data_IF_436755338652
#
_entry.id   IF_436755338652
#
_cell.length_a   1.000
_cell.length_b   1.000
_cell.length_c   1.000
_cell.angle_alpha   90.00
_cell.angle_beta   90.00
_cell.angle_gamma   90.00
#
_symmetry.space_group_name_H-M   'P 1'
#
loop_
_entity.id
_entity.type
_entity.pdbx_description
1 polymer ?
#
# COMPACT_ATOMS: atom_id res chain seq x y z
N UNK A 1 -35.30 8.12 14.13
CA UNK A 1 -34.53 6.69 13.08
C UNK A 1 -34.23 5.90 14.75
N UNK A 2 -33.67 6.12 15.54
CA UNK A 2 -33.84 5.56 17.13
C UNK A 2 -34.89 4.86 17.46
N UNK A 3 -35.86 6.05 17.79
CA UNK A 3 -37.30 5.28 18.14
C UNK A 3 -37.71 4.33 16.97
N UNK A 4 -37.91 4.47 16.00
CA UNK A 4 -38.39 3.87 14.82
C UNK A 4 -37.74 2.24 14.60
N UNK A 5 -36.07 2.35 15.29
CA UNK A 5 -35.34 0.90 15.00
C UNK A 5 -35.87 0.08 16.45
N UNK A 6 -35.78 1.19 17.05
CA UNK A 6 -36.34 0.62 18.39
C UNK A 6 -37.79 -0.35 18.45
N UNK A 7 -38.86 0.45 18.09
CA UNK A 7 -40.35 0.12 17.94
C UNK A 7 -40.54 -0.99 16.68
N UNK A 8 -39.56 -0.75 15.60
CA UNK A 8 -39.90 -1.74 14.60
C UNK A 8 -39.40 -3.07 14.43
N UNK A 9 -39.21 -3.80 15.04
CA UNK A 9 -38.74 -5.58 15.12
C UNK A 9 -39.50 -6.00 13.59
N UNK A 10 -39.96 -5.73 13.01
CA UNK A 10 -40.14 -6.51 11.44
C UNK A 10 -39.17 -5.71 10.26
N UNK A 11 -38.77 -4.46 10.49
CA UNK A 11 -38.05 -3.94 9.31
C UNK A 11 -36.53 -3.88 9.73
N UNK A 12 -35.61 -4.22 8.67
CA UNK A 12 -34.27 -4.29 8.82
C UNK A 12 -33.56 -2.96 8.52
N UNK A 13 -32.77 -2.52 9.01
CA UNK A 13 -32.26 -1.25 8.62
C UNK A 13 -30.52 -1.16 8.56
N UNK A 14 -30.03 -0.58 7.46
CA UNK A 14 -28.11 -0.78 7.76
C UNK A 14 -28.20 0.51 8.13
N UNK A 15 -26.81 0.44 8.65
CA UNK A 15 -26.45 1.98 9.44
C UNK A 15 -24.89 1.68 8.83
N UNK A 16 -24.10 2.73 7.60
CA UNK A 16 -23.39 3.08 7.02
C UNK A 16 -22.41 4.06 7.96
N UNK A 17 -21.39 3.61 8.26
CA UNK A 17 -20.23 4.67 9.11
C UNK A 17 -19.00 4.55 8.89
N UNK A 18 -18.20 5.48 8.52
CA UNK A 18 -16.64 5.45 8.58
C UNK A 18 -15.96 5.23 9.73
N UNK A 19 -14.93 4.55 10.47
CA UNK A 19 -14.37 4.81 11.39
C UNK A 19 -14.19 5.90 12.39
N UNK A 20 -13.84 7.07 11.83
CA UNK A 20 -13.86 8.23 11.76
C UNK A 20 -15.17 8.78 12.76
N UNK A 21 -16.49 8.33 11.36
CA UNK A 21 -17.53 8.83 12.08
C UNK A 21 -17.69 8.30 13.89
N UNK A 22 -17.80 6.65 13.49
CA UNK A 22 -17.88 5.58 14.10
C UNK A 22 -17.28 6.11 15.68
N UNK A 23 -15.64 6.38 15.85
CA UNK A 23 -15.04 7.08 16.76
C UNK A 23 -15.77 8.80 17.46
N UNK A 24 -16.20 9.10 17.00
CA UNK A 24 -17.24 10.38 17.56
C UNK A 24 -17.90 10.03 18.57
N UNK A 25 -17.81 10.65 19.41
CA UNK A 25 -18.85 10.42 20.90
C UNK A 25 -20.67 10.85 20.90
N UNK A 26 -20.59 11.53 20.22
CA UNK A 26 -21.98 11.94 19.49
C UNK A 26 -22.64 10.88 18.76
N UNK A 27 -22.25 10.57 17.71
CA UNK A 27 -22.47 9.22 17.44
C UNK A 27 -22.33 7.92 18.03
N UNK A 28 -21.58 7.61 18.37
CA UNK A 28 -21.35 6.16 19.53
C UNK A 28 -22.15 6.51 20.62
N UNK A 29 -22.69 7.44 21.12
CA UNK A 29 -23.82 7.65 22.70
C UNK A 29 -25.05 7.51 21.95
N UNK A 30 -25.20 7.78 20.36
CA UNK A 30 -26.84 7.47 19.81
C UNK A 30 -26.99 5.91 19.65
N UNK A 31 -25.51 5.64 18.73
CA UNK A 31 -25.69 3.69 18.89
C UNK A 31 -25.54 2.79 20.09
N UNK A 32 -25.09 3.36 21.27
CA UNK A 32 -25.19 2.97 22.86
C UNK A 32 -26.91 3.27 22.87
N UNK A 33 -27.57 4.38 23.13
CA UNK A 33 -28.69 4.46 23.59
C UNK A 33 -29.75 3.26 22.86
N UNK A 34 -29.32 2.43 21.94
CA UNK A 34 -30.56 1.56 21.48
C UNK A 34 -30.92 0.31 22.56
N UNK A 35 -32.27 -0.27 22.79
CA UNK A 35 -32.74 -0.57 23.68
C UNK A 35 -32.35 -2.02 24.07
N UNK A 36 -32.18 -2.61 24.83
CA UNK A 36 -31.39 -3.87 24.98
C UNK A 36 -32.37 -5.31 24.08
N UNK A 37 -33.42 -5.26 23.80
CA UNK A 37 -33.83 -6.16 22.44
C UNK A 37 -32.96 -5.66 21.23
N UNK A 38 -32.85 -4.52 21.05
CA UNK A 38 -32.42 -4.26 19.67
C UNK A 38 -30.66 -4.29 19.73
N UNK A 39 -29.95 -4.39 20.48
CA UNK A 39 -28.41 -4.66 20.89
C UNK A 39 -28.11 -5.68 20.57
N UNK A 40 -29.31 -6.64 20.73
CA UNK A 40 -29.44 -8.42 20.83
C UNK A 40 -29.37 -8.79 19.51
N UNK A 41 -30.28 -7.61 18.50
CA UNK A 41 -30.26 -8.23 16.96
C UNK A 41 -29.52 -7.43 15.98
N UNK A 42 -28.38 -6.77 16.59
CA UNK A 42 -27.40 -5.96 15.91
C UNK A 42 -26.41 -6.87 15.17
N UNK A 43 -26.13 -7.19 14.07
CA UNK A 43 -25.05 -7.92 13.15
C UNK A 43 -23.69 -6.31 12.91
N UNK A 44 -23.18 -6.64 13.57
CA UNK A 44 -21.75 -5.45 13.41
C UNK A 44 -20.66 -5.87 11.57
N UNK A 45 -20.92 -5.32 11.26
CA UNK A 45 -19.67 -5.74 9.94
C UNK A 45 -18.66 -4.49 9.75
N UNK A 46 -17.40 -5.00 10.16
CA UNK A 46 -16.34 -4.07 9.73
C UNK A 46 -15.32 -4.66 8.66
N UNK A 47 -15.11 -3.37 8.00
CA UNK A 47 -14.47 -3.48 6.26
C UNK A 47 -12.88 -2.91 7.04
N UNK A 48 -12.33 -3.56 6.28
CA UNK A 48 -10.66 -3.25 6.80
C UNK A 48 -10.55 -3.21 8.82
N UNK A 49 -11.07 -4.16 9.48
CA UNK A 49 -11.18 -4.54 10.47
C UNK A 49 -9.99 -4.33 11.59
N UNK A 50 -8.76 -4.29 10.41
CA UNK A 50 -7.46 -4.11 11.67
C UNK A 50 -6.98 -2.65 11.90
N UNK A 51 -8.39 -1.60 11.21
CA UNK A 51 -8.57 -0.36 11.42
C UNK A 51 -9.43 -0.06 12.96
N UNK A 52 -9.75 -1.15 13.50
CA UNK A 52 -10.43 -0.84 14.57
C UNK A 52 -9.42 -0.89 15.83
N UNK A 53 -8.16 -1.22 16.02
CA UNK A 53 -7.04 -1.34 16.73
C UNK A 53 -6.53 0.12 17.09
N UNK A 54 -6.80 1.18 16.24
CA UNK A 54 -6.49 2.17 16.80
C UNK A 54 -7.19 2.79 18.03
N UNK A 55 -6.39 3.30 18.76
CA UNK A 55 -6.80 4.16 19.96
C UNK A 55 -7.87 4.53 20.60
N UNK A 56 -8.43 5.32 19.77
CA UNK A 56 -10.18 6.15 19.95
C UNK A 56 -10.94 5.00 19.45
N UNK A 57 -11.21 3.79 18.50
CA UNK A 57 -11.68 3.32 18.41
C UNK A 57 -12.18 2.00 19.01
N UNK A 58 -10.29 1.58 19.72
CA UNK A 58 -10.52 0.49 21.01
C UNK A 58 -11.39 0.63 22.32
N UNK A 59 -11.35 2.13 22.71
CA UNK A 59 -12.39 2.43 23.69
C UNK A 59 -13.71 1.98 23.39
N UNK A 60 -13.94 1.71 22.19
CA UNK A 60 -15.73 1.72 22.20
C UNK A 60 -15.91 0.38 21.48
N UNK A 61 -14.98 0.14 21.35
CA UNK A 61 -15.64 -2.24 20.82
C UNK A 61 -16.14 -2.74 21.84
N UNK A 62 -16.09 -2.66 22.90
CA UNK A 62 -16.97 -3.15 23.82
C UNK A 62 -18.05 -2.53 25.02
N UNK A 63 -18.62 -1.28 24.24
CA UNK A 63 -19.58 -0.64 24.70
C UNK A 63 -20.98 -0.63 24.04
N UNK A 64 -20.83 -1.74 23.07
CA UNK A 64 -22.20 -1.94 22.59
C UNK A 64 -22.44 -3.27 22.15
N UNK A 65 -23.36 -3.92 22.80
CA UNK A 65 -23.97 -5.36 22.60
C UNK A 65 -24.15 -6.02 21.53
N UNK A 66 -23.21 -6.57 20.34
CA UNK A 66 -24.14 -7.57 19.31
C UNK A 66 -23.90 -8.61 19.46
N UNK A 67 -25.15 -8.98 18.61
CA UNK A 67 -25.45 -10.26 18.33
C UNK A 67 -24.33 -11.25 17.56
N UNK A 68 -23.57 -10.46 16.51
CA UNK A 68 -22.68 -11.15 15.35
C UNK A 68 -22.05 -10.28 15.15
N UNK A 69 -20.51 -10.14 14.89
CA UNK A 69 -19.67 -9.40 14.53
C UNK A 69 -18.81 -10.13 13.36
N UNK A 70 -18.26 -9.51 12.57
CA UNK A 70 -17.81 -9.30 11.30
C UNK A 70 -16.99 -8.84 10.78
N UNK A 71 -15.40 -9.58 10.73
CA UNK A 71 -14.01 -8.25 10.55
C UNK A 71 -13.64 -8.91 8.77
N UNK A 72 -14.01 -8.13 8.51
CA UNK A 72 -12.67 -8.54 6.76
C UNK A 72 -11.69 -7.97 7.11
N UNK A 73 -10.56 -8.15 6.70
CA UNK A 73 -9.34 -7.83 5.97
C UNK A 73 -8.19 -8.18 5.16
N UNK A 74 -7.50 -7.82 4.36
CA UNK A 74 -6.67 -8.49 3.79
C UNK A 74 -5.40 -8.61 4.57
N UNK A 75 -5.20 -7.71 5.06
CA UNK A 75 -3.94 -7.91 6.40
C UNK A 75 -4.67 -7.70 7.81
N UNK A 76 -4.81 -8.68 8.58
CA UNK A 76 -5.82 -7.98 9.59
C UNK A 76 -4.69 -7.37 11.19
N UNK A 77 -3.69 -8.27 10.80
CA UNK A 77 -2.40 -7.91 12.17
C UNK A 77 -1.81 -6.58 11.48
N UNK A 78 -1.63 -5.67 12.07
CA UNK A 78 -1.10 -4.03 12.03
C UNK A 78 -0.04 -4.37 12.81
N UNK A 79 1.58 -3.91 12.00
CA UNK A 79 2.74 -3.88 12.50
C UNK A 79 3.17 -3.01 13.77
N UNK A 80 4.19 -3.50 14.50
CA UNK A 80 3.89 -3.23 15.68
C UNK A 80 2.76 -2.66 16.76
N UNK A 81 1.62 -3.21 16.75
CA UNK A 81 0.74 -2.78 17.28
C UNK A 81 -0.04 -3.94 17.85
N UNK A 82 0.95 -5.06 19.10
CA UNK A 82 0.23 -5.81 19.49
C UNK A 82 -0.64 -5.83 20.45
N UNK A 83 -1.29 -4.65 21.20
CA UNK A 83 -1.61 -4.07 22.11
C UNK A 83 -3.50 -4.44 20.67
N UNK A 84 -3.49 -3.46 20.22
CA UNK A 84 -4.60 -3.15 18.89
C UNK A 84 -4.97 -4.22 18.06
N UNK A 85 -3.68 -5.49 17.88
CA UNK A 85 -4.09 -6.80 17.17
C UNK A 85 -4.83 -7.75 18.02
N UNK A 86 -4.31 -7.83 19.32
CA UNK A 86 -5.04 -8.82 20.42
C UNK A 86 -6.40 -8.33 21.06
N UNK A 87 -6.59 -6.91 20.92
CA UNK A 87 -8.20 -6.14 21.27
C UNK A 87 -9.13 -6.49 20.21
N UNK A 88 -8.67 -6.16 18.65
CA UNK A 88 -9.39 -6.74 17.46
C UNK A 88 -9.28 -8.18 17.47
N UNK A 89 -8.15 -9.07 17.58
CA UNK A 89 -8.66 -10.29 17.90
C UNK A 89 -9.75 -10.86 18.88
N UNK A 90 -9.67 -10.54 19.91
CA UNK A 90 -11.00 -10.82 21.15
C UNK A 90 -12.10 -10.34 20.71
N UNK A 91 -11.66 -8.97 19.94
CA UNK A 91 -13.44 -8.66 19.62
C UNK A 91 -14.22 -9.50 18.55
N UNK A 92 -13.37 -10.15 17.93
CA UNK A 92 -13.97 -11.07 16.70
C UNK A 92 -14.00 -12.25 17.16
N UNK A 93 -13.59 -12.77 18.11
CA UNK A 93 -13.20 -14.10 18.79
C UNK A 93 -12.15 -14.80 18.08
N UNK A 94 -11.57 -14.19 17.43
CA UNK A 94 -10.39 -14.92 16.87
C UNK A 94 -8.93 -15.57 17.16
N UNK A 95 -9.30 -15.29 18.83
CA UNK A 95 -7.84 -15.59 19.30
C UNK A 95 -6.80 -16.45 18.80
N UNK A 96 -6.80 -17.34 18.50
CA UNK A 96 -6.36 -18.55 17.76
C UNK A 96 -5.75 -18.87 16.29
N UNK A 97 -6.82 -18.69 15.77
CA UNK A 97 -7.10 -18.14 14.33
C UNK A 97 -8.34 -17.67 13.91
N UNK A 98 -8.18 -16.92 12.57
CA UNK A 98 -9.39 -16.63 11.52
C UNK A 98 -10.15 -17.48 11.40
N UNK A 99 -11.36 -17.31 11.44
CA UNK A 99 -12.63 -18.25 11.17
C UNK A 99 -12.55 -18.23 9.74
N UNK A 100 -11.81 -17.64 9.04
CA UNK A 100 -11.97 -17.94 7.53
C UNK A 100 -11.01 -17.05 7.08
N UNK A 101 -9.72 -17.70 5.92
CA UNK A 101 -8.92 -17.30 5.47
C UNK A 101 -9.23 -17.27 3.75
N UNK A 102 -8.76 -16.43 2.83
CA UNK A 102 -8.79 -16.84 1.61
C UNK A 102 -7.54 -16.06 0.56
N UNK A 103 -6.78 -17.03 0.68
CA UNK A 103 -5.50 -16.50 0.09
C UNK A 103 -5.43 -15.80 -1.24
N UNK A 104 -4.42 -14.93 -1.94
CA UNK A 104 -4.70 -14.98 -2.83
C UNK A 104 -3.43 -15.47 -3.91
N UNK A 105 -3.39 -16.74 -3.31
CA UNK A 105 -3.19 -18.03 -4.17
C UNK A 105 -4.73 -18.52 -4.44
N UNK A 106 -5.24 -19.03 -3.57
CA UNK A 106 -6.53 -19.95 -3.65
C UNK A 106 -7.25 -18.81 -4.98
N UNK A 107 -7.48 -17.36 -4.46
CA UNK A 107 -8.09 -16.42 -5.51
C UNK A 107 -7.36 -16.34 -6.97
N UNK A 108 -6.13 -16.80 -7.59
CA UNK A 108 -5.85 -16.65 -8.70
C UNK A 108 -5.77 -18.69 -9.02
N UNK A 109 -5.55 -19.23 -8.24
CA UNK A 109 -6.01 -21.00 -8.76
C UNK A 109 -7.47 -21.43 -8.80
N UNK A 110 -8.50 -20.19 -8.43
CA UNK A 110 -9.80 -20.87 -8.63
C UNK A 110 -10.62 -19.49 -9.48
N UNK A 111 -9.37 -19.05 -9.98
CA UNK A 111 -9.77 -17.90 -11.02
C UNK A 111 -10.76 -16.60 -10.91
N UNK A 112 -10.77 -16.54 -9.73
CA UNK A 112 -11.03 -14.62 -8.97
C UNK A 112 -10.35 -13.90 -9.52
N UNK A 113 -8.82 -13.96 -9.33
CA UNK A 113 -8.01 -13.51 -9.63
C UNK A 113 -7.50 -13.90 -11.22
N UNK A 114 -6.64 -12.61 -12.03
CA UNK A 114 -5.67 -13.38 -13.15
C UNK A 114 -4.31 -13.82 -12.85
N UNK A 115 -3.81 -14.53 -13.66
CA UNK A 115 -2.52 -14.99 -13.18
C UNK A 115 -1.27 -13.17 -13.53
N UNK A 116 -0.31 -13.48 -13.38
CA UNK A 116 0.69 -12.27 -14.22
C UNK A 116 1.87 -12.67 -13.83
N UNK A 117 2.69 -11.67 -14.43
CA UNK A 117 3.98 -11.97 -14.43
C UNK A 117 4.85 -10.65 -13.39
N UNK A 118 5.80 -10.90 -13.16
CA UNK A 118 6.28 -10.09 -12.49
C UNK A 118 7.96 -9.63 -12.34
N UNK A 119 8.40 -8.61 -12.78
CA UNK A 119 9.19 -7.97 -13.03
C UNK A 119 9.82 -7.14 -12.09
N UNK A 120 10.98 -7.21 -11.05
CA UNK A 120 11.44 -6.62 -10.61
C UNK A 120 12.38 -5.93 -11.63
N UNK A 121 13.17 -4.76 -11.46
CA UNK A 121 13.97 -4.19 -11.95
C UNK A 121 14.91 -3.13 -10.78
N UNK A 122 16.21 -3.37 -10.82
CA UNK A 122 17.14 -3.08 -10.30
C UNK A 122 17.95 -1.46 -9.98
N UNK A 123 17.28 -0.49 -9.91
CA UNK A 123 17.95 0.49 -9.54
C UNK A 123 18.74 0.45 -8.29
N UNK A 124 20.39 0.59 -9.03
CA UNK A 124 21.10 1.18 -8.32
C UNK A 124 20.85 2.60 -7.79
N UNK A 125 21.39 3.30 -6.47
CA UNK A 125 21.80 4.73 -5.76
C UNK A 125 23.11 5.28 -6.49
N UNK A 126 23.16 5.99 -7.08
CA UNK A 126 24.16 7.11 -7.38
C UNK A 126 25.63 7.02 -6.12
N UNK A 127 26.58 7.11 -6.28
CA UNK A 127 27.72 6.91 -5.11
C UNK A 127 27.06 8.29 -4.16
N UNK A 128 26.94 9.43 -4.28
CA UNK A 128 25.96 10.52 -4.16
C UNK A 128 24.86 10.50 -3.43
N UNK A 129 23.68 9.67 -3.86
CA UNK A 129 22.88 9.35 -3.32
C UNK A 129 22.82 8.46 -1.89
N UNK A 130 23.80 7.19 -2.57
CA UNK A 130 24.14 6.10 -1.27
C UNK A 130 25.22 6.62 -0.13
N UNK A 131 25.89 7.99 -0.64
CA UNK A 131 26.74 8.66 0.89
C UNK A 131 25.50 9.81 1.46
N UNK A 132 24.41 10.22 0.76
CA UNK A 132 23.44 10.84 1.66
C UNK A 132 22.61 10.11 2.30
N UNK A 133 22.81 8.93 1.96
CA UNK A 133 21.19 7.74 2.41
C UNK A 133 22.25 7.34 3.74
N UNK A 134 23.39 6.64 4.02
CA UNK A 134 24.04 5.97 5.12
C UNK A 134 24.51 7.48 6.14
N UNK A 135 24.46 8.32 5.51
CA UNK A 135 25.16 9.90 6.73
C UNK A 135 23.48 9.93 7.48
N UNK A 136 22.30 10.15 6.43
CA UNK A 136 21.45 9.56 7.22
C UNK A 136 21.17 8.60 8.11
N UNK A 137 21.13 7.33 7.61
CA UNK A 137 21.28 6.06 8.66
C UNK A 137 21.87 6.07 9.67
N UNK A 138 23.30 6.54 9.63
CA UNK A 138 23.89 6.92 10.91
C UNK A 138 23.75 7.81 11.51
N UNK A 139 22.79 8.73 11.30
CA UNK A 139 22.37 9.84 12.26
C UNK A 139 21.16 9.02 12.91
N UNK A 140 20.16 8.07 12.34
CA UNK A 140 19.38 7.33 12.67
C UNK A 140 19.27 6.33 13.94
N UNK A 141 20.66 5.82 13.87
CA UNK A 141 20.85 5.05 14.22
C UNK A 141 20.94 5.22 16.01
N UNK A 142 21.57 6.07 16.00
CA UNK A 142 21.68 6.66 18.00
C UNK A 142 19.92 6.68 18.36
N UNK A 143 19.19 7.15 17.40
CA UNK A 143 17.78 7.00 18.48
C UNK A 143 16.83 5.31 18.09
N UNK A 144 17.57 4.68 17.85
CA UNK A 144 17.09 3.37 17.80
C UNK A 144 16.90 2.65 18.89
N UNK A 145 15.92 2.52 19.31
CA UNK A 145 15.82 1.62 20.20
C UNK A 145 15.99 -0.12 20.90
N UNK A 146 16.72 -0.59 20.73
CA UNK A 146 17.22 -2.03 20.87
C UNK A 146 16.47 -2.71 21.48
N UNK A 147 15.70 -2.24 23.02
CA UNK A 147 14.27 -2.75 23.67
C UNK A 147 13.34 -3.16 22.81
N UNK A 148 12.83 -1.96 22.20
CA UNK A 148 11.15 -1.80 21.36
C UNK A 148 11.93 -2.21 20.14
N UNK A 149 13.15 -2.74 19.55
CA UNK A 149 13.25 -2.52 18.44
C UNK A 149 12.97 -1.76 17.08
N UNK A 150 12.47 -0.63 17.68
CA UNK A 150 12.09 0.60 16.47
C UNK A 150 12.39 1.74 16.64
N UNK A 151 12.18 2.81 16.14
CA UNK A 151 12.24 4.34 16.38
C UNK A 151 11.20 4.92 17.18
N UNK A 152 11.76 5.77 17.99
CA UNK A 152 10.49 6.61 18.31
C UNK A 152 9.97 7.84 17.62
N UNK A 153 8.61 7.51 16.72
CA UNK A 153 8.21 8.38 15.72
C UNK A 153 7.84 9.13 16.35
N UNK A 154 7.46 9.67 17.29
CA UNK A 154 6.90 10.81 18.20
C UNK A 154 8.06 11.95 18.30
N UNK A 155 9.14 11.57 17.75
CA UNK A 155 10.59 13.15 18.05
C UNK A 155 10.39 13.28 16.12
N UNK A 156 10.19 14.62 16.57
CA UNK A 156 10.46 15.22 14.79
C UNK A 156 11.13 15.12 14.44
N UNK A 157 12.80 14.90 15.04
CA UNK A 157 13.70 14.79 14.30
C UNK A 157 13.78 13.41 14.03
N UNK A 158 13.38 12.57 14.51
CA UNK A 158 13.67 10.84 14.06
C UNK A 158 12.52 10.76 12.58
N UNK A 159 11.79 11.51 13.11
CA UNK A 159 10.52 11.41 11.67
C UNK A 159 11.06 12.38 10.59
N UNK A 160 11.77 13.70 10.70
CA UNK A 160 12.34 14.34 9.41
C UNK A 160 13.85 13.30 8.90
N UNK A 161 14.62 12.81 9.53
CA UNK A 161 15.55 11.94 9.55
C UNK A 161 14.92 10.80 8.52
N UNK A 162 13.95 9.87 9.24
CA UNK A 162 13.18 9.52 7.86
C UNK A 162 12.40 9.67 6.65
N UNK A 163 11.86 10.52 6.74
CA UNK A 163 11.12 11.18 5.57
C UNK A 163 12.31 11.64 4.70
N UNK A 164 13.65 11.87 4.98
CA UNK A 164 15.04 12.33 4.16
C UNK A 164 15.56 11.06 3.62
N UNK A 165 15.85 10.24 4.66
CA UNK A 165 16.03 9.00 3.98
C UNK A 165 15.34 8.10 2.92
N UNK A 166 14.05 8.04 3.61
CA UNK A 166 12.57 7.68 1.92
C UNK A 166 12.80 8.83 1.27
N UNK A 167 12.85 10.03 0.94
CA UNK A 167 13.37 10.91 0.00
C UNK A 167 14.16 10.28 -0.91
N UNK A 168 15.09 9.75 -0.92
CA UNK A 168 16.47 9.64 -0.91
C UNK A 168 16.14 8.06 -2.40
N UNK A 169 15.45 7.01 -1.36
CA UNK A 169 14.94 5.95 -2.31
C UNK A 169 14.06 6.48 -3.33
N UNK A 170 13.06 7.46 -2.72
CA UNK A 170 11.93 7.83 -3.97
C UNK A 170 12.15 8.88 -5.23
N UNK A 171 13.87 9.37 -5.03
CA UNK A 171 14.03 10.19 -5.95
C UNK A 171 15.30 9.32 -6.71
N UNK A 172 15.65 8.54 -6.53
CA UNK A 172 16.96 7.41 -6.99
C UNK A 172 16.97 7.60 -8.49
N UNK A 173 18.16 8.45 -9.07
CA UNK A 173 17.47 9.11 -10.60
C UNK A 173 17.70 8.00 -11.50
N UNK A 174 18.46 7.13 -11.67
CA UNK A 174 18.49 6.08 -12.07
C UNK A 174 16.91 5.28 -12.29
N UNK A 175 15.75 5.72 -11.24
CA UNK A 175 14.61 5.09 -11.60
C UNK A 175 13.98 5.34 -13.29
N UNK A 176 14.39 6.92 -13.65
CA UNK A 176 13.70 7.53 -15.00
C UNK A 176 13.90 6.71 -16.09
N UNK A 177 15.73 6.05 -16.13
CA UNK A 177 15.58 5.70 -17.42
C UNK A 177 15.00 4.29 -17.55
N UNK A 178 14.93 3.63 -16.56
CA UNK A 178 14.58 2.07 -15.96
C UNK A 178 12.77 2.10 -16.24
N UNK A 179 12.07 3.35 -15.88
CA UNK A 179 10.69 3.41 -16.07
C UNK A 179 10.62 3.60 -17.38
N UNK A 180 11.55 5.09 -17.99
CA UNK A 180 11.43 5.03 -19.65
C UNK A 180 11.71 3.72 -20.35
N UNK A 181 12.78 3.06 -20.58
CA UNK A 181 12.96 1.59 -20.94
C UNK A 181 11.26 1.02 -20.99
N UNK A 182 10.93 0.55 -19.77
CA UNK A 182 9.56 -0.03 -19.99
C UNK A 182 8.58 0.39 -20.63
N UNK A 183 8.19 1.62 -20.62
CA UNK A 183 7.35 2.28 -21.59
C UNK A 183 7.51 2.32 -23.07
N UNK A 184 9.14 2.58 -23.49
CA UNK A 184 9.32 2.55 -24.43
C UNK A 184 9.01 0.64 -25.23
N UNK A 185 9.56 -0.12 -24.63
CA UNK A 185 9.56 -1.62 -24.55
C UNK A 185 7.74 -2.12 -24.96
N UNK A 186 6.67 -1.28 -23.89
CA UNK A 186 5.74 -1.56 -24.16
C UNK A 186 4.95 -0.74 -25.21
N UNK A 187 5.83 0.21 -25.89
CA UNK A 187 5.39 0.88 -26.91
C UNK A 187 4.92 0.00 -27.90
N UNK A 188 6.66 -0.27 -28.00
CA UNK A 188 7.15 -1.18 -29.65
C UNK A 188 6.65 -2.37 -29.59
N UNK A 189 5.94 -3.20 -28.30
CA UNK A 189 5.58 -4.70 -28.19
C UNK A 189 3.58 -4.26 -28.85
N UNK A 190 3.34 -3.48 -28.74
CA UNK A 190 1.86 -3.09 -28.41
C UNK A 190 1.21 -2.01 -29.43
N UNK A 191 1.93 -0.73 -29.63
CA UNK A 191 1.69 0.43 -30.50
C UNK A 191 1.16 1.11 -29.57
N UNK A 192 0.95 0.82 -28.36
CA UNK A 192 0.46 2.19 -27.37
C UNK A 192 0.33 1.77 -25.79
N UNK A 193 -0.02 2.39 -24.88
CA UNK A 193 0.37 2.61 -23.28
C UNK A 193 -1.14 1.98 -22.81
N UNK A 194 -2.16 1.67 -23.53
CA UNK A 194 -3.22 1.49 -22.70
C UNK A 194 -3.37 0.03 -21.56
N UNK A 195 -3.62 0.75 -20.76
CA UNK A 195 -4.19 0.15 -19.53
C UNK A 195 -2.90 -0.21 -18.48
N UNK A 196 -2.45 0.92 -18.36
CA UNK A 196 -1.14 1.11 -17.84
C UNK A 196 -1.23 1.72 -16.60
N UNK A 197 -1.09 1.41 -15.29
CA UNK A 197 -1.22 2.19 -13.96
C UNK A 197 0.37 2.86 -13.27
N UNK A 198 0.36 3.74 -13.35
CA UNK A 198 2.05 4.26 -12.60
C UNK A 198 1.93 4.34 -11.19
N UNK A 199 2.28 3.68 -9.93
CA UNK A 199 2.45 4.10 -8.69
C UNK A 199 3.40 4.66 -8.60
N UNK A 200 2.99 6.17 -8.28
CA UNK A 200 4.48 7.32 -8.23
C UNK A 200 4.59 7.07 -6.55
N UNK A 201 5.76 6.89 -5.71
CA UNK A 201 6.13 7.59 -4.61
C UNK A 201 5.27 8.98 -4.00
N UNK A 202 4.72 8.66 -2.68
CA UNK A 202 4.23 9.19 -1.92
C UNK A 202 5.19 10.23 -0.99
N UNK A 203 4.98 11.32 -0.80
CA UNK A 203 6.42 12.20 -0.46
C UNK A 203 6.18 12.51 0.78
N UNK A 204 5.25 12.64 1.54
CA UNK A 204 4.44 13.25 3.03
C UNK A 204 5.03 12.17 4.33
N UNK A 205 4.68 11.29 4.37
CA UNK A 205 4.55 9.54 5.40
C UNK A 205 6.01 9.17 5.16
N UNK A 206 6.44 8.64 6.83
CA UNK A 206 6.99 7.15 6.59
C UNK A 206 5.64 5.71 6.25
N UNK A 207 6.38 5.23 5.81
CA UNK A 207 5.41 3.47 5.70
C UNK A 207 5.15 2.86 6.93
N UNK A 208 5.03 3.54 8.05
CA UNK A 208 4.39 3.02 9.34
C UNK A 208 3.20 3.22 9.50
N UNK A 209 2.11 2.15 10.22
CA UNK A 209 1.09 2.30 10.82
C UNK A 209 0.86 3.13 11.88
N UNK A 210 1.71 3.88 12.31
CA UNK A 210 1.29 4.85 12.89
C UNK A 210 1.20 6.16 12.88
N UNK A 211 0.86 6.31 11.05
CA UNK A 211 0.71 7.77 10.77
C UNK A 211 -0.54 7.74 10.44
N UNK A 212 -1.49 6.66 10.77
CA UNK A 212 -2.90 7.08 10.91
C UNK A 212 -3.37 7.56 12.28
N UNK A 213 -2.49 7.56 13.03
CA UNK A 213 -2.75 8.47 14.46
C UNK A 213 -2.47 9.80 14.01
N UNK A 214 -1.84 10.60 13.26
CA UNK A 214 -1.04 11.63 12.91
C UNK A 214 -1.72 12.33 11.67
N UNK A 215 -3.28 12.17 11.65
CA UNK A 215 -4.18 13.00 10.86
C UNK A 215 -3.87 14.72 10.92
N UNK A 216 -3.32 14.98 11.62
CA UNK A 216 -3.26 16.58 11.83
C UNK A 216 -2.56 17.54 11.82
N UNK A 217 -1.30 17.09 11.24
CA UNK A 217 -0.33 18.23 11.24
C UNK A 217 0.09 18.72 9.09
N UNK A 218 -0.97 19.44 9.20
CA UNK A 218 -0.46 19.98 7.30
C UNK A 218 0.79 20.80 7.72
N UNK A 219 1.52 19.65 6.88
CA UNK A 219 3.11 20.12 6.47
C UNK A 219 2.89 20.66 4.90
N UNK A 220 2.92 21.51 4.54
CA UNK A 220 2.68 22.21 3.40
C UNK A 220 3.96 21.82 2.53
N UNK A 221 4.97 21.29 3.08
CA UNK A 221 6.18 20.78 1.84
C UNK A 221 5.92 19.82 1.39
N UNK A 222 5.02 18.91 1.77
CA UNK A 222 4.49 17.59 1.26
C UNK A 222 3.49 17.33 0.55
N UNK A 223 2.93 18.54 0.02
CA UNK A 223 1.85 18.16 -0.95
C UNK A 223 2.77 18.70 -2.53
N UNK A 224 3.71 20.05 -2.23
CA UNK A 224 4.24 20.46 -3.39
C UNK A 224 5.70 19.66 -3.98
N UNK A 225 6.27 18.44 -3.28
CA UNK A 225 7.15 17.24 -3.62
C UNK A 225 6.19 16.22 -3.73
N UNK A 226 4.88 15.80 -3.95
CA UNK A 226 4.32 14.75 -4.32
C UNK A 226 3.72 14.91 -6.11
N UNK A 227 3.14 16.07 -5.95
CA UNK A 227 2.68 17.13 -7.05
C UNK A 227 3.86 17.09 -8.23
N UNK A 228 5.30 16.84 -7.91
CA UNK A 228 6.16 17.46 -8.30
C UNK A 228 6.76 16.09 -9.30
N UNK A 229 6.64 15.01 -8.41
CA UNK A 229 6.67 13.51 -8.50
C UNK A 229 5.77 12.81 -9.76
N UNK A 230 4.61 13.29 -9.18
CA UNK A 230 3.74 12.50 -10.07
C UNK A 230 3.72 13.18 -11.76
N UNK A 231 3.68 14.50 -11.92
CA UNK A 231 4.60 15.14 -12.83
C UNK A 231 5.50 14.80 -13.64
N UNK A 232 6.64 14.60 -13.20
CA UNK A 232 7.44 14.07 -13.50
C UNK A 232 7.59 12.82 -14.72
N UNK A 233 6.86 11.82 -13.75
CA UNK A 233 6.53 10.47 -14.62
C UNK A 233 5.48 10.54 -15.27
N UNK A 234 4.55 11.66 -15.25
CA UNK A 234 3.68 11.80 -16.32
C UNK A 234 4.00 12.31 -17.36
N UNK A 235 5.24 13.77 -17.32
CA UNK A 235 6.21 13.85 -18.57
C UNK A 235 6.97 12.93 -19.09
N UNK A 236 7.52 11.86 -18.51
CA UNK A 236 8.18 10.87 -19.54
C UNK A 236 7.38 10.05 -19.79
N UNK A 237 6.05 9.65 -19.50
CA UNK A 237 5.47 8.68 -20.26
C UNK A 237 4.82 9.56 -21.79
N UNK A 238 4.88 10.89 -21.25
CA UNK A 238 4.76 12.01 -23.05
C UNK A 238 5.69 11.83 -24.03
N UNK A 239 7.28 12.16 -23.28
CA UNK A 239 8.38 12.01 -24.22
C UNK A 239 8.62 10.62 -24.73
N UNK A 240 7.76 9.33 -24.21
CA UNK A 240 7.72 7.99 -25.10
C UNK A 240 6.75 8.29 -26.24
N UNK A 241 5.78 9.00 -25.82
CA UNK A 241 4.92 9.35 -26.93
C UNK A 241 3.58 10.53 -26.84
N UNK A 242 3.59 11.35 -28.00
CA UNK A 242 2.99 12.62 -27.69
C UNK A 242 1.49 12.09 -27.87
N UNK A 243 1.05 10.97 -28.05
CA UNK A 243 -0.37 10.91 -28.30
C UNK A 243 -1.10 10.21 -27.51
N UNK A 244 -0.14 9.78 -26.56
CA UNK A 244 -0.40 9.25 -25.61
C UNK A 244 -1.42 9.80 -24.33
N UNK A 245 -2.64 9.11 -23.95
CA UNK A 245 -3.37 10.05 -23.14
C UNK A 245 -3.31 9.40 -22.16
N UNK A 246 -2.49 10.71 -20.71
CA UNK A 246 -1.88 10.17 -19.70
C UNK A 246 -2.97 11.42 -18.67
N UNK A 247 -3.61 10.65 -17.16
CA UNK A 247 -4.24 11.13 -16.55
C UNK A 247 -3.47 11.07 -15.22
N UNK A 248 -3.61 12.07 -14.30
CA UNK A 248 -3.26 11.90 -12.98
C UNK A 248 -4.59 11.47 -12.13
N UNK A 249 -4.48 10.74 -10.83
CA UNK A 249 -5.57 10.46 -9.93
C UNK A 249 -5.02 10.48 -8.88
N UNK A 250 -5.07 11.94 -7.91
CA UNK A 250 -4.82 11.62 -6.82
C UNK A 250 -6.28 12.34 -6.08
N UNK A 251 -6.25 12.76 -4.97
CA UNK A 251 -7.07 12.66 -3.70
C UNK A 251 -7.52 13.94 -4.10
N UNK A 252 -9.05 14.09 -3.83
CA UNK A 252 -9.92 15.34 -4.27
C UNK A 252 -10.10 15.47 -5.07
N UNK A 253 -9.95 14.55 -6.48
CA UNK A 253 -10.29 14.90 -7.58
C UNK A 253 -11.63 14.48 -7.81
N UNK A 254 -12.45 15.40 -8.42
CA UNK A 254 -14.32 15.27 -8.33
C UNK A 254 -15.05 14.18 -9.25
N UNK A 255 -14.22 13.58 -10.57
CA UNK A 255 -14.64 13.30 -11.31
C UNK A 255 -14.10 12.07 -11.79
N UNK A 256 -13.71 11.56 -10.43
CA UNK A 256 -13.11 9.88 -10.27
C UNK A 256 -13.24 8.66 -11.29
N UNK A 257 -15.07 8.55 -11.20
CA UNK A 257 -16.13 7.66 -11.73
C UNK A 257 -15.75 7.93 -13.47
N UNK A 258 -15.60 8.97 -13.82
CA UNK A 258 -15.63 9.32 -15.48
C UNK A 258 -14.19 9.22 -15.77
N UNK A 259 -13.14 9.54 -15.38
CA UNK A 259 -11.76 9.11 -15.65
C UNK A 259 -11.69 7.29 -15.28
N UNK A 260 -11.87 6.94 -14.51
CA UNK A 260 -12.35 5.07 -14.71
C UNK A 260 -12.67 4.79 -15.51
N UNK A 261 -14.05 5.56 -15.78
CA UNK A 261 -14.62 4.34 -17.24
C UNK A 261 -13.85 5.16 -18.37
N UNK A 262 -13.54 6.30 -18.62
CA UNK A 262 -12.37 6.70 -19.89
C UNK A 262 -11.13 5.62 -20.15
N UNK A 263 -10.53 5.15 -18.80
CA UNK A 263 -9.34 4.25 -18.81
C UNK A 263 -9.73 3.14 -19.26
N UNK A 264 -11.31 2.40 -18.56
CA UNK A 264 -11.65 1.24 -18.99
C UNK A 264 -11.84 0.78 -20.50
N UNK A 265 -12.48 2.03 -21.22
CA UNK A 265 -12.36 2.43 -22.30
C UNK A 265 -11.33 2.38 -23.15
N UNK A 266 -10.09 2.91 -22.63
CA UNK A 266 -8.96 2.82 -23.03
C UNK A 266 -8.79 4.29 -24.22
N UNK A 267 -9.57 5.42 -23.73
CA UNK A 267 -9.60 6.69 -23.88
C UNK A 267 -8.52 7.29 -23.04
N UNK A 268 -8.53 6.80 -22.40
CA UNK A 268 -7.29 7.45 -21.45
C UNK A 268 -6.17 5.85 -20.72
N UNK A 269 -4.83 6.23 -21.53
CA UNK A 269 -3.97 4.96 -21.67
C UNK A 269 -3.31 4.43 -20.55
N UNK A 270 -2.83 5.82 -19.50
CA UNK A 270 -2.20 5.49 -18.24
C UNK A 270 -2.71 6.50 -17.12
N UNK A 271 -2.70 5.57 -16.26
CA UNK A 271 -2.98 6.29 -15.09
C UNK A 271 -2.19 6.97 -14.20
N UNK A 272 -1.26 7.51 -13.77
CA UNK A 272 -0.12 8.33 -12.66
C UNK A 272 -0.57 8.46 -11.60
N UNK A 273 -0.52 7.05 -10.34
CA UNK A 273 -1.07 7.48 -9.20
C UNK A 273 -0.41 7.45 -8.20
N UNK A 274 -0.86 8.18 -7.28
CA UNK A 274 0.05 7.71 -5.25
C UNK A 274 -0.70 6.23 -4.35
N UNK A 275 -1.67 7.57 -3.52
CA UNK A 275 -2.16 6.78 -2.68
C UNK A 275 -3.80 6.48 -3.28
N UNK A 276 -4.29 7.00 -4.09
CA UNK A 276 -5.54 7.16 -4.20
C UNK A 276 -6.12 5.90 -4.54
N UNK A 277 -5.22 4.95 -5.49
CA UNK A 277 -5.83 3.93 -5.93
C UNK A 277 -5.31 2.65 -4.88
N UNK A 278 -4.94 2.97 -3.39
CA UNK A 278 -4.77 2.12 -2.86
C UNK A 278 -6.43 1.67 -2.34
N UNK A 279 -7.67 2.42 -1.82
CA UNK A 279 -8.55 2.04 -1.24
C UNK A 279 -9.78 2.56 -1.89
N UNK A 280 -10.93 1.57 -2.22
CA UNK A 280 -12.23 2.14 -2.78
C UNK A 280 -12.85 1.93 -4.37
N UNK A 281 -10.93 1.91 -5.03
CA UNK A 281 -11.33 1.79 -6.09
C UNK A 281 -11.12 0.85 -7.57
N UNK A 282 -11.44 0.65 -7.90
CA UNK A 282 -11.73 -0.81 -8.98
C UNK A 282 -11.52 -0.13 -10.58
N UNK A 283 -10.68 -1.06 -10.99
CA UNK A 283 -9.61 -0.55 -12.39
C UNK A 283 -9.10 -2.01 -12.84
N UNK A 284 -10.06 -3.06 -13.13
CA UNK A 284 -10.36 -4.18 -13.45
C UNK A 284 -9.52 -4.52 -14.97
N UNK A 285 -9.04 -3.47 -15.96
CA UNK A 285 -8.94 -3.34 -17.25
C UNK A 285 -8.01 -3.49 -16.95
N UNK A 286 -7.47 -3.22 -16.14
CA UNK A 286 -5.11 -2.91 -15.83
C UNK A 286 -4.70 -3.94 -16.10
N UNK A 287 -3.67 -3.88 -17.37
CA UNK A 287 -2.88 -4.66 -17.87
C UNK A 287 -1.56 -5.20 -17.29
N UNK A 288 -1.00 -4.07 -17.08
CA UNK A 288 0.33 -3.20 -16.90
C UNK A 288 0.58 -2.32 -15.62
N UNK A 289 0.93 -2.24 -14.46
CA UNK A 289 1.17 -1.85 -13.94
C UNK A 289 2.93 -1.58 -13.45
N UNK A 290 3.09 -0.27 -12.88
CA UNK A 290 4.49 -0.18 -12.51
C UNK A 290 4.79 0.40 -11.03
N UNK A 291 5.40 0.09 -10.94
CA UNK A 291 5.62 0.39 -9.51
C UNK A 291 7.22 1.12 -9.16
N UNK A 292 6.61 2.38 -9.07
CA UNK A 292 7.67 3.38 -8.94
C UNK A 292 8.40 3.73 -7.22
N UNK A 293 7.52 3.12 -6.72
CA UNK A 293 7.42 3.30 -5.10
C UNK A 293 7.88 2.34 -4.21
N UNK A 294 9.00 2.47 -3.57
CA UNK A 294 9.55 1.57 -2.84
C UNK A 294 8.34 1.74 -1.48
N UNK A 295 7.41 0.75 -0.90
CA UNK A 295 6.71 1.06 0.25
C UNK A 295 7.17 -0.36 0.97
N UNK A 296 7.52 0.02 2.27
CA UNK A 296 7.40 -1.03 3.13
C UNK A 296 6.65 -1.61 3.83
N UNK A 297 5.29 -1.03 3.55
CA UNK A 297 4.58 -1.23 4.08
C UNK A 297 3.44 -2.49 3.08
N UNK A 298 3.39 -3.29 3.83
CA UNK A 298 2.83 -4.90 2.88
C UNK A 298 1.70 -4.35 2.71
N UNK A 299 0.63 -4.21 3.78
CA UNK A 299 -1.01 -4.00 3.10
C UNK A 299 -1.24 -2.90 2.00
N UNK A 300 -0.07 -2.13 2.11
CA UNK A 300 0.37 -0.88 0.46
C UNK A 300 0.21 -1.81 -0.89
N UNK A 301 1.19 -2.52 -0.84
CA UNK A 301 1.31 -3.40 -1.62
C UNK A 301 0.57 -4.76 -2.43
N UNK A 302 0.22 -5.76 -1.24
CA UNK A 302 -0.74 -6.24 -1.51
C UNK A 302 -2.06 -5.81 -1.65
N UNK A 303 -2.87 -4.76 -1.45
CA UNK A 303 -3.85 -3.91 -1.37
C UNK A 303 -3.64 -3.61 -3.47
N UNK A 304 -2.85 -2.96 -4.09
CA UNK A 304 -2.22 -2.28 -4.86
C UNK A 304 -2.04 -3.80 -5.91
N UNK A 305 -1.36 -4.64 -5.93
CA UNK A 305 -1.49 -5.92 -6.36
C UNK A 305 -2.90 -6.67 -6.57
N UNK A 306 -3.75 -6.80 -5.16
CA UNK A 306 -5.20 -7.69 -5.49
C UNK A 306 -5.99 -6.66 -6.57
N UNK A 307 -5.83 -5.10 -6.78
CA UNK A 307 -6.57 -4.68 -7.69
C UNK A 307 -5.96 -4.86 -9.14
N UNK A 308 -4.63 -4.43 -9.44
CA UNK A 308 -4.23 -5.21 -10.58
C UNK A 308 -4.66 -6.18 -11.38
N UNK A 309 -4.69 -7.28 -10.16
CA UNK A 309 -5.38 -8.89 -10.51
C UNK A 309 -6.59 -9.20 -10.54
N UNK A 310 -7.35 -7.80 -10.51
CA UNK A 310 -9.30 -8.29 -11.01
C UNK A 310 -9.17 -8.76 -12.50
N UNK A 311 -10.16 -9.38 -12.29
CA UNK A 311 -10.50 -9.89 -13.96
C UNK A 311 -11.48 -9.06 -14.63
N UNK A 312 -11.33 -8.86 -16.04
CA UNK A 312 -11.75 -8.39 -16.92
C UNK A 312 -12.11 -9.12 -18.15
N UNK A 313 -13.38 -9.31 -18.81
CA UNK A 313 -13.36 -10.61 -20.16
C UNK A 313 -12.20 -10.05 -20.95
N UNK A 314 -11.81 -8.98 -21.44
CA UNK A 314 -10.70 -8.86 -22.85
C UNK A 314 -9.38 -8.89 -21.84
N UNK A 315 -9.28 -9.28 -20.50
CA UNK A 315 -7.70 -9.27 -19.63
C UNK A 315 -7.49 -10.76 -19.41
N UNK A 316 -6.61 -11.40 -19.61
CA UNK A 316 -6.37 -12.76 -19.70
C UNK A 316 -4.87 -12.75 -18.70
N UNK A 317 -4.04 -11.62 -18.66
CA UNK A 317 -2.86 -11.58 -17.89
C UNK A 317 -2.21 -10.03 -17.18
N UNK A 318 -1.85 -10.23 -16.17
CA UNK A 318 -1.27 -8.59 -15.87
C UNK A 318 0.24 -8.77 -15.93
N UNK A 319 1.24 -7.63 -16.04
CA UNK A 319 2.23 -7.31 -16.24
C UNK A 319 2.28 -6.45 -14.95
N UNK A 320 3.48 -6.97 -14.04
CA UNK A 320 4.06 -6.20 -12.88
C UNK A 320 5.24 -5.78 -13.05
N UNK A 321 5.54 -4.58 -13.51
CA UNK A 321 7.12 -3.87 -13.35
C UNK A 321 7.53 -3.22 -11.74
N UNK A 322 8.57 -3.50 -10.93
CA UNK A 322 8.71 -2.75 -9.44
C UNK A 322 10.42 -2.61 -9.76
N UNK A 323 9.87 -1.46 -9.67
CA UNK A 323 11.64 -0.61 -9.25
C UNK A 323 12.09 -0.70 -7.98
N UNK A 324 12.82 -1.88 -7.96
CA UNK A 324 13.45 -1.96 -6.65
C UNK A 324 14.83 -1.45 -6.34
N UNK A 325 15.07 -0.27 -5.12
CA UNK A 325 16.14 0.23 -5.27
C UNK A 325 17.03 -0.94 -4.52
N UNK A 326 18.53 -0.84 -4.63
CA UNK A 326 19.23 -1.77 -4.44
C UNK A 326 20.72 -1.20 -4.10
N UNK A 327 21.39 -1.47 -3.35
CA UNK A 327 22.89 -0.86 -3.15
C UNK A 327 23.76 -1.59 -4.43
N UNK A 328 24.65 -0.65 -4.67
CA UNK A 328 25.85 -1.15 -5.57
C UNK A 328 26.78 -2.16 -4.76
N UNK A 329 27.08 -3.35 -5.44
CA UNK A 329 28.57 -3.94 -5.10
C UNK A 329 29.74 -3.26 -5.36
N UNK A 330 30.39 -3.02 -4.30
CA UNK A 330 31.54 -2.36 -4.21
C UNK A 330 32.22 -3.49 -3.45
N UNK A 331 33.60 -3.62 -3.63
CA UNK A 331 34.85 -4.14 -2.46
C UNK A 331 35.12 -3.77 -1.13
N UNK A 332 34.13 -2.08 -0.88
CA UNK A 332 34.84 -1.67 0.12
C UNK A 332 33.56 -2.06 1.13
N UNK A 333 33.67 -2.42 2.56
CA UNK A 333 33.12 -3.18 3.31
C UNK A 333 32.74 -2.02 4.53
N UNK A 334 33.02 -0.60 4.37
CA UNK A 334 32.17 -0.04 5.06
C UNK A 334 31.24 0.41 5.76
N UNK A 335 30.36 -0.05 4.94
CA UNK A 335 28.81 0.34 4.41
C UNK A 335 27.83 -1.04 4.52
N UNK A 336 28.87 -2.59 4.88
CA UNK A 336 28.02 -3.50 4.23
C UNK A 336 26.40 -3.78 4.66
N UNK A 337 26.52 -3.22 5.94
CA UNK A 337 25.45 -3.54 7.43
C UNK A 337 24.29 -2.63 7.06
N UNK A 338 25.10 -1.38 6.20
CA UNK A 338 23.53 -0.57 5.95
C UNK A 338 23.08 -0.81 4.46
N UNK A 339 23.94 -0.89 3.45
CA UNK A 339 23.61 -1.82 2.36
C UNK A 339 22.70 -2.95 2.20
N UNK A 340 23.20 -3.90 3.40
CA UNK A 340 22.10 -4.99 3.44
C UNK A 340 20.84 -5.01 4.21
N UNK A 341 20.68 -3.87 5.08
CA UNK A 341 19.17 -3.75 5.13
C UNK A 341 18.53 -2.64 4.60
N UNK A 342 18.85 -1.55 3.68
CA UNK A 342 18.38 -1.89 2.38
C UNK A 342 17.94 -2.42 1.44
N UNK A 343 18.70 -3.58 1.39
CA UNK A 343 17.85 -4.12 0.41
C UNK A 343 17.21 -5.29 1.33
N UNK A 344 17.30 -5.89 2.09
CA UNK A 344 16.61 -6.78 3.42
C UNK A 344 15.31 -6.28 2.78
N UNK A 345 14.88 -4.74 3.65
CA UNK A 345 13.74 -4.16 3.51
C UNK A 345 13.03 -3.81 2.35
N UNK A 346 13.80 -4.11 1.09
CA UNK A 346 12.69 -4.78 -0.34
C UNK A 346 12.78 -6.07 -0.81
N UNK A 347 13.80 -7.12 -0.33
CA UNK A 347 13.51 -8.21 -0.83
C UNK A 347 12.53 -8.82 0.07
N UNK A 348 11.34 -8.47 0.91
CA UNK A 348 10.18 -8.94 1.24
C UNK A 348 9.21 -8.78 0.27
N UNK A 349 9.21 -7.52 -0.02
CA UNK A 349 8.14 -7.34 -0.85
C UNK A 349 8.25 -7.91 -2.58
N UNK A 350 9.87 -7.97 -2.79
CA UNK A 350 9.95 -8.64 -3.86
C UNK A 350 9.73 -10.21 -3.54
N UNK A 351 9.88 -10.92 -2.66
CA UNK A 351 9.68 -12.52 -2.65
C UNK A 351 7.61 -12.15 -3.04
N UNK A 352 7.44 -11.53 -1.93
CA UNK A 352 5.37 -11.61 -1.84
C UNK A 352 5.08 -11.70 -3.39
N UNK A 353 5.77 -10.74 -4.01
CA UNK A 353 5.49 -10.51 -5.58
C UNK A 353 5.64 -11.57 -6.55
N UNK A 354 7.19 -12.22 -6.34
CA UNK A 354 7.11 -12.99 -7.33
C UNK A 354 6.63 -14.75 -6.83
N UNK A 355 6.61 -14.96 -5.50
CA UNK A 355 6.08 -16.16 -5.03
C UNK A 355 4.82 -17.12 -5.91
N UNK A 356 3.99 -15.95 -6.54
CA UNK A 356 2.83 -16.20 -6.93
C UNK A 356 2.78 -15.65 -9.07
N UNK A 357 3.79 -15.09 -8.96
CA UNK A 357 3.99 -14.94 -10.33
C UNK A 357 4.11 -16.14 -11.24
N UNK A 358 4.03 -16.19 -12.50
CA UNK A 358 4.41 -17.12 -13.72
C UNK A 358 5.86 -17.13 -13.91
N UNK A 359 6.50 -16.37 -13.84
CA UNK A 359 8.12 -16.44 -13.71
C UNK A 359 8.63 -15.67 -12.31
N UNK A 360 8.85 -16.47 -11.58
CA UNK A 360 9.08 -16.51 -10.37
C UNK A 360 10.57 -16.36 -10.08
N UNK A 361 11.05 -17.73 -11.52
CA UNK A 361 12.75 -17.97 -11.47
C UNK A 361 12.99 -16.62 -11.59
N UNK A 362 12.71 -15.92 -13.19
CA UNK A 362 13.01 -14.91 -12.86
C UNK A 362 13.45 -13.77 -11.98
N UNK A 363 12.62 -13.74 -11.28
CA UNK A 363 12.63 -12.59 -10.33
C UNK A 363 14.18 -13.07 -9.16
N UNK A 364 13.57 -14.13 -9.22
CA UNK A 364 15.17 -14.69 -8.11
C UNK A 364 16.83 -14.76 -8.58
N UNK A 365 16.51 -15.14 -10.04
CA UNK A 365 17.36 -15.11 -10.87
C UNK A 365 17.75 -13.13 -11.14
N UNK A 366 17.44 -12.38 -11.04
CA UNK A 366 18.12 -10.98 -11.38
C UNK A 366 18.30 -10.47 -10.11
N UNK A 367 18.02 -11.30 -9.12
CA UNK A 367 18.57 -10.59 -7.21
C UNK A 367 19.61 -11.21 -7.29
N UNK A 368 20.13 -12.25 -8.22
CA UNK A 368 20.65 -13.65 -6.83
C UNK A 368 21.78 -12.79 -6.76
N UNK A 369 22.99 -11.69 -8.02
CA UNK A 369 24.19 -11.73 -7.69
C UNK A 369 24.09 -10.44 -6.50
N UNK A 370 22.95 -9.85 -6.05
CA UNK A 370 22.83 -8.58 -4.99
C UNK A 370 23.15 -9.31 -3.64
N UNK A 371 21.88 -10.58 -3.66
CA UNK A 371 21.24 -11.36 -2.49
C UNK A 371 22.73 -12.37 -2.32
N UNK A 372 23.04 -12.96 -3.29
CA UNK A 372 24.56 -13.81 -2.56
C UNK A 372 25.59 -12.73 -1.84
N UNK A 373 25.76 -12.05 -2.46
CA UNK A 373 27.01 -10.39 -2.04
C UNK A 373 26.72 -10.01 -0.69
N UNK A 374 25.22 -9.80 -0.20
CA UNK A 374 24.74 -9.57 0.96
C UNK A 374 24.68 -10.52 1.81
N UNK A 375 25.00 -12.21 2.15
CA UNK A 375 24.44 -13.01 2.35
C UNK A 375 22.78 -13.20 2.94
N UNK A 376 21.59 -12.31 1.73
CA UNK A 376 20.75 -12.72 2.05
C UNK A 376 19.90 -14.04 1.18
N UNK A 377 18.71 -13.93 1.39
CA UNK A 377 17.94 -15.26 0.65
C UNK A 377 16.63 -13.94 0.59
N UNK A 378 16.14 -14.70 -0.47
CA UNK A 378 14.69 -14.09 -0.95
C UNK A 378 13.47 -14.90 0.06
N UNK A 379 14.31 -16.05 0.76
CA UNK A 379 12.84 -17.43 1.29
C UNK A 379 12.83 -16.97 2.28
#
# INVERSE_FOLDING_TARGET
LREEINDNADVSYFIIATYASFAREAIFKELMSFNKMTQKRLLFIADEAHNMGAGRILDRLNGIKYLRRIGLSATPERQYDDVGNKAVMNFFGCEKSYTFEYSMRDAIENGFLCRYYYYPHLVRLTDEEMSEYMHISTQLAKFYSNERRCFNTDDDIVMRLLLKRKRIIHKASNKDSIFKSILEQRYKEKGNLKYTLVYVPEGSRPDDEQSDMYDKREDVESDDYSENLIDKYSQIVLDVSNETTVKKFVSGIKERGIILDKFAKGEIEVLTSMKCLDEGVDVPRSEMAIFCASTGNPRQFIQRRGRILRKHPDKHMAVIHDLVVVPEINSEQENYAMERNLLQSELKRVHDFAILSENADFAYTELEDVTSYYNLSIF
#
